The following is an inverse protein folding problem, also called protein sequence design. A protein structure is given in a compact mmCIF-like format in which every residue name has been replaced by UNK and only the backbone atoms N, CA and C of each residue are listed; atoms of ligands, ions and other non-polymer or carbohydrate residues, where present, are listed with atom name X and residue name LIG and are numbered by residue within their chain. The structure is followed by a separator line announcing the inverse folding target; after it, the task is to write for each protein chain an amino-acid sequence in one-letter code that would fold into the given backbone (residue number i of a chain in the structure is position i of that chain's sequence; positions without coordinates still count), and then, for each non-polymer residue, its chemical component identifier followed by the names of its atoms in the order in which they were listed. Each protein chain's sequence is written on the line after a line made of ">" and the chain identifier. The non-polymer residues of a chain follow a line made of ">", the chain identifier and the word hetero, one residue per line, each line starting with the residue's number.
data_IF_560633293976
#
_entry.id   IF_560633293976
#
_cell.length_a   1.000
_cell.length_b   1.000
_cell.length_c   1.000
_cell.angle_alpha   90.00
_cell.angle_beta   90.00
_cell.angle_gamma   90.00
#
_symmetry.space_group_name_H-M   'P 1'
#
loop_
_entity.id
_entity.type
_entity.pdbx_description
1 polymer ?
#
# COMPACT_ATOMS: atom_id res chain seq x y z
N UNK A 1 1.92 45.64 -43.69
CA UNK A 1 2.59 44.24 -44.13
C UNK A 1 3.69 44.08 -42.99
N UNK A 2 3.35 43.01 -42.18
CA UNK A 2 4.18 42.25 -40.90
C UNK A 2 4.47 42.95 -39.83
N UNK A 3 3.29 42.94 -38.84
CA UNK A 3 3.66 41.64 -37.62
C UNK A 3 5.07 41.43 -36.79
N UNK A 4 5.17 41.94 -35.82
CA UNK A 4 5.62 40.99 -34.82
C UNK A 4 5.10 41.47 -33.52
N UNK A 5 4.21 40.65 -32.79
CA UNK A 5 3.64 40.32 -32.11
C UNK A 5 4.84 40.00 -30.98
N UNK A 6 5.36 40.92 -29.80
CA UNK A 6 6.51 39.92 -29.02
C UNK A 6 5.17 39.82 -27.70
N UNK A 7 4.89 38.83 -27.77
CA UNK A 7 3.69 38.34 -26.57
C UNK A 7 4.00 38.46 -24.82
N UNK A 8 3.52 39.06 -24.33
CA UNK A 8 4.01 39.26 -23.13
C UNK A 8 2.94 38.11 -22.13
N UNK A 9 3.43 36.82 -21.99
CA UNK A 9 3.06 35.76 -21.32
C UNK A 9 2.66 36.33 -19.78
N UNK A 10 1.57 35.98 -19.26
CA UNK A 10 1.33 36.46 -18.30
C UNK A 10 1.72 35.53 -16.98
N UNK A 11 1.79 36.67 -16.00
CA UNK A 11 2.60 36.61 -14.51
C UNK A 11 1.24 35.45 -13.69
N UNK A 12 1.13 34.60 -14.25
CA UNK A 12 0.43 33.71 -13.32
C UNK A 12 1.10 33.52 -12.01
N UNK A 13 0.41 33.75 -10.90
CA UNK A 13 0.90 34.14 -9.71
C UNK A 13 1.82 32.69 -8.72
N UNK A 14 2.84 32.97 -8.65
CA UNK A 14 4.13 31.75 -8.18
C UNK A 14 3.06 31.53 -6.36
N UNK A 15 1.65 30.91 -6.56
CA UNK A 15 1.99 30.54 -5.21
C UNK A 15 1.11 28.77 -4.91
N UNK A 16 2.34 28.71 -5.91
CA UNK A 16 2.33 27.27 -5.64
C UNK A 16 2.86 26.50 -3.97
N UNK A 17 2.29 26.15 -3.64
CA UNK A 17 2.63 26.35 -2.30
C UNK A 17 4.07 25.13 -2.41
N UNK A 18 5.53 25.83 -1.94
CA UNK A 18 6.18 25.42 -1.75
C UNK A 18 6.50 24.25 -0.74
N UNK A 19 6.71 22.93 -1.42
CA UNK A 19 6.70 21.60 -0.43
C UNK A 19 8.08 22.29 0.44
N UNK A 20 7.76 22.21 1.98
CA UNK A 20 8.41 23.13 2.78
C UNK A 20 9.88 21.61 3.13
N UNK A 21 10.58 21.87 2.49
CA UNK A 21 11.57 20.56 2.72
C UNK A 21 11.64 19.64 4.30
N UNK A 22 11.08 18.70 3.94
CA UNK A 22 10.70 17.80 5.44
C UNK A 22 9.21 17.68 5.94
N UNK A 23 8.63 18.25 5.44
CA UNK A 23 6.83 17.77 5.41
C UNK A 23 6.70 16.31 4.22
N UNK A 24 6.30 14.76 4.86
CA UNK A 24 5.77 14.50 4.32
C UNK A 24 4.62 14.34 3.25
N UNK A 25 4.82 13.82 1.95
CA UNK A 25 3.66 14.27 1.07
C UNK A 25 2.12 14.21 1.90
N UNK A 26 2.29 12.50 2.69
CA UNK A 26 0.84 13.15 3.50
C UNK A 26 0.20 13.54 4.18
N UNK A 27 1.91 14.53 4.79
CA UNK A 27 1.47 15.68 5.71
C UNK A 27 1.07 16.86 5.03
N UNK A 28 1.80 16.80 3.94
CA UNK A 28 0.99 18.20 2.79
C UNK A 28 -0.53 17.86 2.62
N UNK A 29 -0.90 16.71 1.80
CA UNK A 29 -2.32 16.13 1.54
C UNK A 29 -3.36 16.54 3.00
N UNK A 30 -2.46 15.73 3.75
CA UNK A 30 -3.99 15.77 5.06
C UNK A 30 -3.67 17.72 5.93
N UNK A 31 -2.79 18.17 5.41
CA UNK A 31 -3.31 19.87 5.80
C UNK A 31 -4.13 20.25 4.55
N UNK A 32 -3.43 20.42 3.57
CA UNK A 32 -4.38 20.55 2.54
C UNK A 32 -5.91 20.16 2.41
N UNK A 33 -6.39 19.00 2.45
CA UNK A 33 -7.38 18.56 3.03
C UNK A 33 -8.23 18.96 3.98
N UNK A 34 -7.85 19.25 5.27
CA UNK A 34 -7.75 20.34 6.39
C UNK A 34 -8.57 21.33 5.93
N UNK A 35 -7.75 22.31 5.59
CA UNK A 35 -7.90 23.70 5.10
C UNK A 35 -9.20 23.39 3.73
N UNK A 36 -9.76 23.19 3.24
CA UNK A 36 -10.72 22.69 2.16
C UNK A 36 -12.02 22.17 3.22
N UNK A 37 -11.10 21.63 4.28
CA UNK A 37 -12.97 21.10 5.05
C UNK A 37 -13.50 22.33 6.29
N UNK A 38 -12.70 23.33 6.60
CA UNK A 38 -12.62 23.62 7.89
C UNK A 38 -12.99 25.35 7.67
N UNK A 39 -13.19 25.46 6.21
CA UNK A 39 -13.28 27.35 6.24
C UNK A 39 -14.81 27.20 6.10
N UNK A 40 -15.55 28.43 5.92
CA UNK A 40 -17.33 28.74 5.48
C UNK A 40 -17.95 28.30 5.02
N UNK A 41 -17.16 28.11 3.61
CA UNK A 41 -17.46 27.25 2.51
C UNK A 41 -17.05 25.68 2.10
N UNK A 42 -17.00 25.05 3.43
CA UNK A 42 -16.49 23.64 3.39
C UNK A 42 -16.72 22.99 2.18
N UNK A 43 -15.64 21.94 1.78
CA UNK A 43 -15.71 20.98 0.60
C UNK A 43 -16.75 20.08 1.18
N UNK A 44 -17.87 20.16 0.54
CA UNK A 44 -19.08 19.26 1.11
C UNK A 44 -19.90 18.27 0.14
N UNK A 45 -20.81 17.41 0.12
CA UNK A 45 -21.48 16.51 -0.02
C UNK A 45 -22.91 16.91 0.07
N UNK A 46 -23.93 16.77 -0.39
CA UNK A 46 -25.25 16.72 -0.47
C UNK A 46 -25.37 15.51 0.29
N UNK A 47 -25.65 14.72 1.34
CA UNK A 47 -26.20 13.56 1.77
C UNK A 47 -27.62 13.60 1.48
N UNK A 48 -28.67 14.14 1.61
CA UNK A 48 -29.94 14.71 1.22
C UNK A 48 -29.79 13.69 -0.48
N UNK A 49 -29.45 14.35 -1.28
CA UNK A 49 -28.80 13.91 -2.82
C UNK A 49 -28.58 11.87 -2.84
N UNK A 50 -27.59 12.15 -1.84
CA UNK A 50 -26.69 10.76 -2.19
C UNK A 50 -27.56 9.24 -0.91
N UNK A 51 -28.14 9.66 -0.14
CA UNK A 51 -29.23 9.16 0.74
C UNK A 51 -27.92 7.92 0.99
N UNK A 52 -29.29 6.68 1.38
CA UNK A 52 -28.12 5.59 1.80
C UNK A 52 -27.83 5.79 3.48
N UNK A 53 -28.73 6.28 4.18
CA UNK A 53 -28.75 6.60 5.70
C UNK A 53 -26.91 7.43 5.95
N UNK A 54 -27.09 8.13 5.03
CA UNK A 54 -26.36 10.02 4.84
C UNK A 54 -26.95 10.96 6.17
N UNK A 55 -26.23 11.54 6.87
CA UNK A 55 -27.19 12.56 7.24
C UNK A 55 -27.81 13.55 6.05
N UNK A 56 -29.12 14.00 6.14
CA UNK A 56 -29.83 14.49 5.16
C UNK A 56 -29.78 16.43 4.99
N UNK A 57 -28.16 16.87 4.55
CA UNK A 57 -27.81 18.10 5.18
C UNK A 57 -26.97 17.92 4.41
N UNK A 58 -25.81 19.13 4.03
CA UNK A 58 -24.59 19.37 3.71
C UNK A 58 -23.79 18.47 4.80
N UNK A 59 -22.70 17.55 3.84
CA UNK A 59 -21.47 16.93 4.54
C UNK A 59 -20.18 17.23 4.54
N UNK A 60 -19.56 17.90 5.36
CA UNK A 60 -18.27 18.35 4.63
C UNK A 60 -17.45 16.97 4.72
N UNK A 61 -16.27 17.08 3.82
CA UNK A 61 -15.64 15.59 3.49
C UNK A 61 -14.87 15.22 4.60
N UNK A 62 -14.38 15.98 5.27
CA UNK A 62 -13.94 15.49 6.67
C UNK A 62 -15.42 14.82 7.89
N UNK A 63 -15.68 15.21 7.77
CA UNK A 63 -16.91 14.45 8.30
C UNK A 63 -17.17 13.30 7.71
N UNK A 64 -17.59 13.38 6.55
CA UNK A 64 -17.77 12.14 5.57
C UNK A 64 -16.66 11.29 5.83
N UNK A 65 -15.65 11.66 5.79
CA UNK A 65 -14.20 10.69 6.15
C UNK A 65 -14.61 9.66 7.22
N UNK A 66 -14.70 10.35 8.53
CA UNK A 66 -15.31 9.91 9.87
C UNK A 66 -16.40 8.86 9.77
N UNK A 67 -17.38 9.29 8.61
CA UNK A 67 -18.88 8.40 8.88
C UNK A 67 -18.47 7.33 7.66
N UNK A 68 -17.92 7.09 6.84
CA UNK A 68 -16.64 6.24 6.47
C UNK A 68 -16.10 5.22 7.04
N UNK A 69 -15.69 5.95 7.99
CA UNK A 69 -14.94 4.76 8.85
C UNK A 69 -15.88 3.94 10.01
N UNK A 70 -16.87 4.68 10.03
CA UNK A 70 -17.71 3.90 11.46
C UNK A 70 -18.20 2.52 10.99
N UNK A 71 -18.09 1.68 11.55
CA UNK A 71 -18.81 0.46 11.11
C UNK A 71 -19.82 0.37 10.56
N UNK A 72 -20.69 0.91 11.73
CA UNK A 72 -22.32 0.89 11.31
C UNK A 72 -22.16 1.55 9.49
N UNK A 73 -21.80 2.12 8.56
CA UNK A 73 -21.25 2.49 7.68
C UNK A 73 -21.18 1.41 6.52
N UNK A 74 -22.65 1.12 5.72
CA UNK A 74 -22.88 -0.28 5.34
C UNK A 74 -21.69 0.12 3.48
N UNK A 75 -21.56 -1.10 3.14
CA UNK A 75 -21.17 -1.04 1.70
C UNK A 75 -21.48 -0.32 0.86
N UNK A 76 -23.21 -0.76 0.46
CA UNK A 76 -23.71 0.59 -0.76
C UNK A 76 -23.67 2.06 -0.26
N UNK A 77 -23.93 2.29 0.83
CA UNK A 77 -23.78 3.73 1.07
C UNK A 77 -21.94 4.16 0.54
N UNK A 78 -20.77 3.45 1.37
CA UNK A 78 -19.56 3.95 0.95
C UNK A 78 -19.52 3.74 -0.49
N UNK A 79 -19.75 2.97 -1.21
CA UNK A 79 -20.14 2.83 -2.85
C UNK A 79 -20.74 3.92 -3.61
N UNK A 80 -21.49 4.49 -3.37
CA UNK A 80 -22.55 5.53 -3.20
C UNK A 80 -21.32 6.86 -3.13
N UNK A 81 -20.82 6.98 -2.31
CA UNK A 81 -19.89 8.08 -1.61
C UNK A 81 -18.71 8.15 -3.02
N UNK A 82 -17.92 7.11 -2.84
CA UNK A 82 -17.07 6.89 -3.58
C UNK A 82 -17.06 6.76 -5.06
N UNK A 83 -18.47 6.62 -5.93
CA UNK A 83 -18.50 6.70 -7.06
C UNK A 83 -18.68 8.34 -7.17
N UNK A 84 -19.33 8.99 -5.96
CA UNK A 84 -19.56 10.38 -5.98
C UNK A 84 -18.00 11.40 -6.51
N UNK A 85 -17.37 10.78 -5.34
CA UNK A 85 -15.92 11.65 -5.04
C UNK A 85 -15.12 10.91 -6.40
N UNK A 86 -14.95 10.15 -6.94
CA UNK A 86 -14.25 9.93 -8.18
C UNK A 86 -14.78 10.81 -9.25
N UNK A 87 -16.32 10.81 -9.51
CA UNK A 87 -16.94 11.68 -10.27
C UNK A 87 -15.95 12.94 -10.50
N UNK A 88 -16.48 13.99 -9.06
CA UNK A 88 -15.91 15.16 -8.71
C UNK A 88 -14.66 15.20 -8.92
N UNK A 89 -13.47 14.40 -8.31
CA UNK A 89 -12.55 14.50 -8.60
C UNK A 89 -11.93 14.54 -10.57
N UNK A 90 -12.93 14.01 -11.15
CA UNK A 90 -13.07 14.07 -12.53
C UNK A 90 -13.31 15.50 -13.09
N UNK A 91 -14.22 15.56 -12.93
CA UNK A 91 -14.95 16.98 -13.18
C UNK A 91 -15.10 18.44 -12.46
N UNK A 92 -15.50 18.12 -11.15
CA UNK A 92 -14.88 19.10 -10.22
C UNK A 92 -14.12 20.10 -9.75
N UNK A 93 -12.42 19.50 -10.38
CA UNK A 93 -11.60 20.33 -10.29
C UNK A 93 -10.71 19.39 -9.11
N UNK A 94 -9.43 20.27 -8.98
CA UNK A 94 -8.09 19.76 -8.34
C UNK A 94 -8.54 20.12 -6.73
N UNK A 95 -9.72 20.90 -5.66
CA UNK A 95 -9.94 20.88 -4.85
C UNK A 95 -10.56 19.21 -4.25
N UNK A 96 -11.45 18.53 -5.81
CA UNK A 96 -11.58 17.25 -5.45
C UNK A 96 -10.84 16.27 -5.47
N UNK A 97 -9.87 16.26 -6.29
CA UNK A 97 -8.43 14.95 -5.87
C UNK A 97 -8.36 15.14 -4.57
N UNK A 98 -8.07 16.51 -3.93
CA UNK A 98 -7.33 16.73 -2.74
C UNK A 98 -8.18 16.25 -1.65
N UNK A 99 -9.62 16.14 -1.90
CA UNK A 99 -10.66 16.23 -0.65
C UNK A 99 -10.37 14.35 -0.99
N UNK A 100 -10.74 13.56 -2.37
CA UNK A 100 -10.76 12.28 -2.26
C UNK A 100 -9.41 11.73 -1.74
N UNK A 101 -8.50 12.18 -2.37
CA UNK A 101 -7.29 11.68 -1.22
C UNK A 101 -7.34 11.75 0.23
N UNK A 102 -7.58 12.86 0.87
CA UNK A 102 -7.92 13.11 2.21
C UNK A 102 -9.05 12.11 2.90
N UNK A 103 -9.83 11.87 2.28
CA UNK A 103 -11.07 10.57 2.70
C UNK A 103 -10.43 9.34 2.46
N UNK A 104 -9.76 9.24 1.68
CA UNK A 104 -8.60 7.64 1.45
C UNK A 104 -7.79 7.99 2.71
N UNK A 105 -7.16 8.92 2.82
CA UNK A 105 -5.71 8.82 3.92
C UNK A 105 -5.60 7.76 4.95
N UNK A 106 -6.77 7.07 5.56
CA UNK A 106 -6.66 5.75 6.66
C UNK A 106 -6.31 4.91 5.51
N UNK A 107 -6.82 4.48 4.51
CA UNK A 107 -6.12 3.23 3.83
C UNK A 107 -4.60 4.22 3.23
N UNK A 108 -4.63 4.92 2.90
CA UNK A 108 -3.44 4.92 1.86
C UNK A 108 -2.23 5.09 3.11
N UNK A 109 -2.30 5.65 4.94
CA UNK A 109 -1.57 5.19 5.67
C UNK A 109 -1.32 3.92 5.83
N UNK A 110 -2.01 2.89 5.65
CA UNK A 110 -2.19 1.54 5.72
C UNK A 110 -1.27 1.10 4.59
N UNK A 111 -1.26 1.14 3.15
CA UNK A 111 -0.54 0.77 2.26
C UNK A 111 0.88 1.22 2.52
N UNK A 112 1.36 2.26 2.61
CA UNK A 112 2.60 3.18 3.06
C UNK A 112 3.31 2.21 4.45
N UNK A 113 2.43 1.69 5.32
CA UNK A 113 2.81 0.69 6.25
C UNK A 113 3.36 -0.26 5.99
N UNK A 114 2.49 -0.98 4.93
CA UNK A 114 2.79 -2.35 4.22
C UNK A 114 4.04 -2.21 3.33
N UNK A 115 3.96 -0.85 2.65
CA UNK A 115 5.30 -0.85 1.69
C UNK A 115 6.22 -0.42 2.46
N UNK A 116 6.60 0.06 3.65
CA UNK A 116 7.54 0.57 4.39
C UNK A 116 8.94 0.26 4.68
N UNK A 117 9.31 -1.01 3.60
CA UNK A 117 10.77 -1.41 3.05
C UNK A 117 10.94 -1.33 1.99
N UNK A 118 9.98 -1.10 1.08
CA UNK A 118 10.42 -0.60 -0.26
C UNK A 118 11.47 0.73 -0.26
N UNK A 119 12.21 0.69 -1.68
CA UNK A 119 13.16 1.29 -1.70
C UNK A 119 12.46 2.88 -2.39
N UNK A 120 12.43 4.00 -1.83
CA UNK A 120 12.09 5.12 -2.93
C UNK A 120 11.18 5.82 -1.66
N UNK A 121 10.28 7.12 -2.57
CA UNK A 121 9.34 7.81 -1.59
C UNK A 121 7.88 7.11 -1.53
N UNK A 122 7.59 6.21 -0.71
CA UNK A 122 6.26 5.14 -0.89
C UNK A 122 5.32 6.37 -0.68
N UNK A 123 5.47 7.53 0.14
CA UNK A 123 4.51 8.54 0.57
C UNK A 123 3.95 9.02 -1.05
N UNK A 124 4.55 9.63 -1.69
CA UNK A 124 4.88 10.19 -3.00
C UNK A 124 4.03 9.18 -3.81
N UNK A 125 4.77 8.08 -4.07
CA UNK A 125 4.20 6.88 -5.32
C UNK A 125 2.80 6.75 -4.84
N UNK A 126 2.49 6.25 -3.42
CA UNK A 126 0.80 6.16 -2.77
C UNK A 126 0.02 7.34 -3.66
N UNK A 127 0.61 8.73 -3.60
CA UNK A 127 -0.51 9.77 -3.83
C UNK A 127 -0.85 9.91 -5.28
N UNK A 128 0.74 9.77 -6.08
CA UNK A 128 1.07 9.48 -7.73
C UNK A 128 -0.22 8.45 -7.83
N UNK A 129 -0.08 6.93 -7.74
CA UNK A 129 -0.75 6.34 -8.15
C UNK A 129 -2.12 6.29 -7.60
N UNK A 130 -2.72 7.00 -6.43
CA UNK A 130 -4.11 6.94 -6.32
C UNK A 130 -4.69 8.24 -7.46
N UNK A 131 -3.99 9.37 -7.19
CA UNK A 131 -4.42 10.65 -8.49
C UNK A 131 -4.33 9.67 -9.74
N UNK A 132 -3.76 8.89 -10.11
CA UNK A 132 -4.14 7.98 -11.70
C UNK A 132 -4.98 7.25 -11.28
N UNK A 133 -5.12 6.33 -10.60
CA UNK A 133 -6.32 5.73 -10.52
C UNK A 133 -7.58 6.33 -10.31
N UNK A 134 -7.90 7.15 -9.49
CA UNK A 134 -9.03 8.24 -9.60
C UNK A 134 -9.58 8.24 -11.16
N UNK A 135 -8.67 8.58 -11.97
CA UNK A 135 -8.81 8.89 -13.86
C UNK A 135 -9.42 7.70 -14.80
N UNK A 136 -8.74 6.06 -13.92
CA UNK A 136 -9.11 5.29 -15.22
C UNK A 136 -10.09 4.53 -14.31
N UNK A 137 -9.66 4.28 -12.62
CA UNK A 137 -11.26 3.14 -12.40
C UNK A 137 -12.62 2.93 -12.43
N UNK A 138 -12.95 2.34 -13.19
CA UNK A 138 -14.36 2.41 -13.16
C UNK A 138 -15.09 2.51 -12.02
N UNK A 139 -16.37 3.25 -12.07
CA UNK A 139 -17.13 3.97 -11.04
C UNK A 139 -17.75 2.99 -10.58
N UNK A 140 -18.42 2.12 -11.53
CA UNK A 140 -19.43 0.99 -11.23
C UNK A 140 -18.96 -0.12 -10.50
N UNK A 141 -20.13 -0.99 -10.17
CA UNK A 141 -19.98 -1.91 -9.10
C UNK A 141 -20.18 -1.96 -8.15
N UNK A 142 -20.04 -2.88 -7.11
CA UNK A 142 -19.70 -3.07 -6.16
C UNK A 142 -18.05 -2.84 -5.06
N UNK A 143 -17.58 -2.25 -4.20
CA UNK A 143 -16.26 -2.25 -2.92
C UNK A 143 -15.62 -1.69 -3.57
N UNK A 144 -16.03 -0.24 -4.52
CA UNK A 144 -15.61 0.93 -5.21
C UNK A 144 -14.09 1.14 -4.76
N UNK A 145 -14.41 1.67 -3.17
CA UNK A 145 -13.36 2.14 -2.39
C UNK A 145 -12.06 0.97 -2.18
N UNK A 146 -12.46 0.02 -2.19
CA UNK A 146 -11.54 -1.27 -2.20
C UNK A 146 -11.38 -1.68 -3.53
N UNK A 147 -11.24 -1.15 -4.56
CA UNK A 147 -11.00 -1.64 -5.72
C UNK A 147 -9.91 -0.36 -5.98
N UNK A 148 -9.97 1.14 -5.54
CA UNK A 148 -9.14 2.00 -5.83
C UNK A 148 -7.84 1.84 -5.20
N UNK A 149 -8.63 1.47 -4.03
CA UNK A 149 -7.11 1.46 -3.28
C UNK A 149 -5.84 -0.02 -3.62
N UNK A 150 -6.86 -0.78 -3.98
CA UNK A 150 -6.09 -2.67 -4.62
C UNK A 150 -5.25 -1.65 -5.50
N UNK A 151 -6.03 -0.46 -6.55
CA UNK A 151 -5.34 -0.32 -8.19
C UNK A 151 -4.03 0.99 -7.65
N UNK A 152 -4.52 1.90 -6.97
CA UNK A 152 -3.20 2.53 -5.92
C UNK A 152 -2.32 1.90 -5.68
N UNK A 153 -2.65 0.59 -4.73
CA UNK A 153 -0.99 -0.28 -4.25
C UNK A 153 -0.38 -0.94 -5.03
N UNK A 154 -1.13 -1.47 -6.34
CA UNK A 154 -0.71 -2.27 -7.46
C UNK A 154 0.34 -1.35 -8.31
N UNK A 155 0.20 -0.45 -8.49
CA UNK A 155 0.69 0.60 -8.85
C UNK A 155 1.99 1.42 -8.81
N UNK A 156 1.82 1.72 -7.07
CA UNK A 156 2.87 2.08 -6.32
C UNK A 156 3.99 0.87 -5.83
N UNK A 157 3.27 0.22 -5.75
CA UNK A 157 4.43 -1.25 -5.60
C UNK A 157 4.97 -1.42 -7.03
N UNK A 158 4.72 -1.42 -8.35
CA UNK A 158 5.03 -1.46 -9.35
C UNK A 158 6.44 0.07 -10.02
N UNK A 159 5.81 1.00 -9.42
CA UNK A 159 6.36 1.94 -9.62
C UNK A 159 7.75 1.83 -8.68
N UNK A 160 7.89 1.70 -7.62
CA UNK A 160 9.12 1.78 -6.52
C UNK A 160 10.02 0.38 -6.88
N UNK A 161 9.11 -0.48 -7.27
CA UNK A 161 9.94 -2.04 -7.94
C UNK A 161 10.81 -1.45 -9.29
N UNK A 162 10.28 -0.34 -9.86
CA UNK A 162 10.88 0.13 -11.39
C UNK A 162 12.31 1.04 -10.98
N UNK A 163 11.81 1.73 -10.08
CA UNK A 163 13.04 2.47 -9.66
C UNK A 163 14.27 2.06 -8.82
N UNK A 164 13.96 0.75 -8.38
CA UNK A 164 15.03 -0.38 -8.28
C UNK A 164 15.93 -0.48 -9.08
N UNK A 165 17.03 0.19 -8.57
CA UNK A 165 18.49 -0.24 -10.55
C UNK A 165 18.56 -1.74 -9.84
N UNK A 166 18.07 -2.27 -11.32
CA UNK A 166 19.02 -4.20 -11.27
C UNK A 166 20.01 -3.62 -11.17
N UNK A 167 19.75 -4.29 -9.86
CA UNK A 167 21.60 -5.00 -9.49
C UNK A 167 21.66 -6.17 -10.46
N UNK A 168 21.79 -6.21 -11.91
CA UNK A 168 22.69 -7.34 -12.66
C UNK A 168 23.80 -7.86 -10.56
N UNK A 169 22.98 -8.57 -10.82
CA UNK A 169 24.26 -9.41 -9.17
C UNK A 169 25.65 -10.04 -10.24
N UNK A 170 26.46 -9.09 -10.13
CA UNK A 170 28.32 -9.45 -9.96
C UNK A 170 28.13 -10.24 -8.53
N UNK A 171 28.18 -11.31 -8.19
CA UNK A 171 28.23 -12.49 -7.18
C UNK A 171 29.04 -11.54 -6.20
N UNK A 172 28.93 -10.81 -5.50
CA UNK A 172 29.71 -10.77 -4.29
C UNK A 172 28.98 -11.38 -3.44
N UNK A 173 29.54 -12.46 -2.68
CA UNK A 173 28.28 -13.30 -1.56
C UNK A 173 29.05 -12.08 -0.18
N UNK A 174 28.22 -11.33 -0.20
CA UNK A 174 28.16 -11.08 1.62
C UNK A 174 26.92 -11.21 1.95
N UNK A 175 26.99 -11.36 3.41
CA UNK A 175 25.78 -12.52 4.29
C UNK A 175 25.01 -11.33 4.46
N UNK A 176 23.62 -10.75 4.15
CA UNK A 176 22.80 -10.37 4.03
C UNK A 176 21.72 -10.99 5.06
N UNK A 177 21.89 -10.42 6.39
CA UNK A 177 20.85 -10.70 7.55
C UNK A 177 19.54 -10.22 6.99
N UNK A 178 18.62 -10.86 6.63
CA UNK A 178 17.38 -10.47 5.85
C UNK A 178 16.48 -11.44 6.80
N UNK A 179 16.32 -10.82 8.03
CA UNK A 179 15.16 -11.54 8.66
C UNK A 179 13.43 -10.44 8.50
N UNK A 180 13.17 -10.98 7.53
CA UNK A 180 11.76 -9.87 7.43
C UNK A 180 10.94 -10.61 6.14
N UNK A 181 11.37 -11.21 5.11
CA UNK A 181 10.57 -11.76 3.90
C UNK A 181 9.83 -12.63 4.06
N UNK A 182 8.53 -12.36 3.34
CA UNK A 182 7.38 -13.60 4.03
C UNK A 182 7.94 -14.93 3.19
N UNK A 183 8.45 -14.53 1.30
CA UNK A 183 8.89 -15.89 1.40
C UNK A 183 10.04 -16.53 1.56
N UNK A 184 10.82 -16.26 2.32
CA UNK A 184 11.40 -16.16 3.36
C UNK A 184 11.26 -16.85 4.52
N UNK A 185 10.28 -16.73 4.87
CA UNK A 185 9.52 -17.64 6.05
C UNK A 185 9.38 -18.76 5.12
N UNK A 186 8.09 -18.78 3.65
CA UNK A 186 8.38 -19.83 3.24
C UNK A 186 9.45 -21.03 3.05
N UNK A 187 10.35 -20.10 2.38
CA UNK A 187 11.92 -21.06 2.07
C UNK A 187 11.98 -21.59 3.48
N UNK A 188 12.26 -21.28 4.47
CA UNK A 188 12.72 -21.78 5.73
C UNK A 188 12.22 -22.20 6.16
N UNK A 189 10.75 -22.66 6.16
CA UNK A 189 9.61 -23.26 6.60
C UNK A 189 9.61 -25.29 5.50
N UNK A 190 10.03 -24.43 4.35
CA UNK A 190 10.28 -25.83 3.19
C UNK A 190 11.39 -26.56 3.98
N UNK A 191 12.75 -25.55 3.89
CA UNK A 191 13.52 -26.37 4.47
C UNK A 191 13.80 -26.58 5.37
N UNK A 192 13.41 -26.35 6.50
CA UNK A 192 12.40 -26.86 7.71
C UNK A 192 11.77 -28.16 7.68
N UNK A 193 11.10 -28.47 6.73
CA UNK A 193 10.44 -29.61 6.27
C UNK A 193 9.03 -29.38 6.78
N UNK A 194 8.15 -28.33 7.41
CA UNK A 194 7.43 -27.45 7.78
C UNK A 194 5.86 -27.94 7.01
N UNK A 195 6.35 -27.30 5.53
CA UNK A 195 5.79 -27.44 4.20
C UNK A 195 6.26 -27.93 3.38
N UNK A 196 5.75 -28.44 2.63
CA UNK A 196 6.36 -28.80 1.33
C UNK A 196 6.59 -27.78 -0.02
N UNK A 197 7.30 -27.71 -0.91
CA UNK A 197 7.10 -26.97 -2.12
C UNK A 197 5.88 -26.77 -2.79
N UNK A 198 4.98 -27.46 -2.68
CA UNK A 198 3.89 -27.44 -3.15
C UNK A 198 2.63 -26.15 -2.44
N UNK A 199 3.21 -26.74 -0.98
CA UNK A 199 2.39 -25.77 -0.21
C UNK A 199 2.32 -24.07 -0.30
N UNK A 200 3.80 -24.51 -0.14
CA UNK A 200 4.99 -23.11 0.10
C UNK A 200 4.25 -22.42 -1.61
N UNK A 201 4.36 -23.00 -2.56
CA UNK A 201 3.23 -22.35 -3.71
C UNK A 201 2.44 -22.24 -3.86
N UNK A 202 1.43 -23.12 -3.46
CA UNK A 202 -0.19 -22.48 -3.14
C UNK A 202 0.02 -21.43 -1.87
N UNK A 203 0.21 -21.37 -1.05
CA UNK A 203 0.59 -20.24 -0.09
C UNK A 203 0.83 -19.13 -0.53
N UNK A 204 2.29 -18.59 -1.32
CA UNK A 204 2.70 -18.03 -1.81
C UNK A 204 1.86 -17.04 -2.69
N UNK A 205 1.27 -18.43 -3.87
CA UNK A 205 0.42 -17.78 -5.06
C UNK A 205 -1.29 -16.90 -4.30
N UNK A 206 -1.43 -17.72 -3.55
CA UNK A 206 -2.83 -17.46 -2.47
C UNK A 206 -2.89 -16.32 -1.74
N UNK A 207 -1.64 -16.07 -1.08
CA UNK A 207 -1.42 -15.22 0.47
C UNK A 207 -0.73 -14.13 0.00
N UNK A 208 0.61 -14.31 -0.93
CA UNK A 208 1.27 -13.09 -1.45
C UNK A 208 1.33 -12.74 -2.63
N UNK A 209 1.13 -13.37 -3.64
CA UNK A 209 0.70 -12.87 -4.98
C UNK A 209 -0.65 -12.59 -5.46
N UNK A 210 -1.59 -12.45 -4.66
CA UNK A 210 -3.28 -12.55 -4.46
C UNK A 210 -3.83 -13.19 -5.30
N UNK A 211 -3.78 -14.35 -5.99
CA UNK A 211 -4.36 -15.08 -6.61
C UNK A 211 -5.45 -15.90 -6.27
N UNK A 212 -6.84 -16.26 -6.72
CA UNK A 212 -7.94 -16.66 -6.21
C UNK A 212 -7.56 -17.82 -6.07
N UNK A 213 -8.19 -18.58 -5.16
CA UNK A 213 -8.35 -20.22 -4.56
C UNK A 213 -8.90 -21.08 -5.58
N UNK A 214 -9.80 -20.33 -6.78
CA UNK A 214 -10.55 -20.61 -7.97
C UNK A 214 -9.08 -20.93 -9.07
N UNK A 215 -9.07 -19.60 -9.71
CA UNK A 215 -8.06 -19.35 -10.42
C UNK A 215 -6.82 -20.63 -10.46
N UNK A 216 -6.07 -20.65 -9.00
CA UNK A 216 -4.69 -21.01 -8.34
C UNK A 216 -5.34 -23.04 -8.76
N UNK A 217 -6.85 -23.35 -8.49
CA UNK A 217 -6.98 -24.73 -8.70
C UNK A 217 -7.31 -25.13 -9.99
N UNK A 218 -7.85 -24.08 -10.86
CA UNK A 218 -8.08 -24.44 -12.45
C UNK A 218 -6.89 -24.33 -13.00
N UNK A 219 -5.57 -23.51 -12.63
CA UNK A 219 -4.18 -23.65 -12.85
C UNK A 219 -3.75 -25.17 -12.90
N UNK A 220 -4.30 -25.99 -11.92
CA UNK A 220 -3.26 -26.49 -11.17
C UNK A 220 -4.15 -28.56 -11.18
N UNK A 221 -5.35 -28.00 -11.70
CA UNK A 221 -6.09 -29.29 -12.59
C UNK A 221 -6.90 -29.88 -11.46
N UNK A 222 -6.88 -29.37 -9.88
CA UNK A 222 -7.75 -29.56 -8.54
C UNK A 222 -8.74 -29.15 -7.93
N UNK A 223 -9.81 -30.11 -7.73
CA UNK A 223 -10.70 -29.49 -7.36
C UNK A 223 -10.39 -28.26 -5.78
N UNK A 224 -11.21 -27.28 -5.98
CA UNK A 224 -11.38 -26.60 -5.20
C UNK A 224 -11.65 -26.14 -3.81
N UNK A 225 -12.27 -27.39 -3.85
CA UNK A 225 -12.10 -27.85 -1.80
C UNK A 225 -11.07 -28.17 -1.71
N UNK A 226 -10.80 -29.29 -2.87
CA UNK A 226 -8.60 -30.09 -2.03
C UNK A 226 -8.23 -28.93 -2.04
N UNK A 227 -7.76 -28.15 -2.87
CA UNK A 227 -6.80 -26.69 -2.78
C UNK A 227 -7.10 -25.91 -0.99
N UNK A 228 -8.25 -25.64 -1.37
CA UNK A 228 -8.98 -24.86 0.03
C UNK A 228 -8.26 -25.54 1.10
N UNK A 229 -8.67 -26.64 1.50
CA UNK A 229 -8.13 -28.01 2.63
C UNK A 229 -6.79 -27.89 2.74
N UNK A 230 -6.25 -28.26 1.22
CA UNK A 230 -4.53 -28.20 1.78
C UNK A 230 -4.01 -27.07 2.08
N UNK A 231 -4.57 -25.75 1.68
CA UNK A 231 -4.10 -24.29 2.23
C UNK A 231 -4.02 -24.48 3.32
N UNK A 232 -5.54 -24.63 3.95
CA UNK A 232 -5.74 -24.40 5.42
C UNK A 232 -4.48 -25.06 6.25
N UNK A 233 -4.45 -26.41 5.91
CA UNK A 233 -3.44 -27.36 7.03
C UNK A 233 -1.95 -26.90 6.52
N UNK A 234 -1.60 -26.50 5.69
CA UNK A 234 -0.52 -25.68 5.17
C UNK A 234 -0.22 -24.66 6.21
N UNK A 235 -0.81 -23.81 6.17
CA UNK A 235 -1.40 -22.80 6.96
C UNK A 235 -0.93 -23.05 8.75
N UNK A 236 -2.25 -23.83 9.05
CA UNK A 236 -1.77 -24.01 10.54
C UNK A 236 -0.77 -24.82 11.09
N UNK A 237 0.09 -25.75 9.89
CA UNK A 237 1.61 -25.75 10.28
C UNK A 237 2.38 -24.74 10.22
N UNK A 238 1.98 -24.10 9.65
CA UNK A 238 3.21 -22.55 9.55
C UNK A 238 3.15 -21.91 11.03
N UNK A 239 1.90 -22.00 10.80
CA UNK A 239 1.48 -20.79 12.40
C UNK A 239 2.08 -21.55 13.58
N UNK A 240 1.69 -22.60 13.90
CA UNK A 240 2.42 -23.44 14.82
C UNK A 240 4.02 -23.37 14.86
N UNK A 241 4.79 -23.79 13.72
CA UNK A 241 6.40 -23.79 13.39
C UNK A 241 6.66 -22.13 13.88
N UNK A 242 6.09 -21.15 13.57
CA UNK A 242 6.54 -19.69 13.83
C UNK A 242 6.40 -19.56 15.24
N UNK A 243 4.86 -19.80 16.28
CA UNK A 243 4.74 -19.91 17.06
C UNK A 243 6.16 -20.78 18.31
N UNK A 244 6.32 -21.48 17.52
CA UNK A 244 6.80 -22.67 18.69
C UNK A 244 8.41 -22.13 18.06
N UNK A 245 9.15 -21.27 17.33
CA UNK A 245 10.42 -20.77 16.97
C UNK A 245 11.51 -21.67 16.04
N UNK A 246 10.71 -22.56 15.82
CA UNK A 246 11.45 -23.47 14.84
C UNK A 246 11.82 -22.79 13.48
N UNK A 247 11.32 -21.43 13.43
CA UNK A 247 11.77 -20.78 12.12
C UNK A 247 12.48 -18.79 12.43
N UNK A 248 12.86 -19.23 13.80
CA UNK A 248 14.02 -18.26 14.16
C UNK A 248 15.20 -18.72 14.49
N UNK A 249 16.38 -17.78 13.91
CA UNK A 249 17.72 -18.09 13.87
C UNK A 249 18.09 -19.16 14.92
N UNK A 250 18.88 -20.34 13.62
CA UNK A 250 20.23 -20.69 14.48
C UNK A 250 21.39 -20.16 14.62
N UNK A 251 21.90 -18.54 13.72
CA UNK A 251 22.77 -18.25 13.62
C UNK A 251 23.04 -17.24 14.66
N UNK A 252 22.11 -17.44 16.16
CA UNK A 252 23.03 -16.35 17.05
C UNK A 252 23.78 -17.12 17.92
N UNK A 253 24.11 -18.41 17.87
CA UNK A 253 25.08 -18.95 18.46
C UNK A 253 26.18 -18.73 17.89
N UNK A 254 26.41 -18.50 16.48
CA UNK A 254 27.97 -18.11 15.66
C UNK A 254 28.81 -16.76 15.75
N UNK A 255 27.69 -15.78 16.42
CA UNK A 255 27.90 -14.22 16.48
C UNK A 255 28.58 -14.08 17.70
N UNK A 256 28.26 -15.12 18.74
CA UNK A 256 29.18 -15.33 20.14
C UNK A 256 30.30 -15.70 19.97
N UNK A 257 30.52 -16.78 19.37
CA UNK A 257 31.94 -18.07 18.69
C UNK A 257 32.70 -17.42 18.05
N UNK A 258 32.35 -15.89 17.10
CA UNK A 258 33.31 -15.01 16.26
C UNK A 258 33.76 -14.04 17.09
N UNK A 259 33.05 -13.39 18.04
CA UNK A 259 33.59 -11.91 19.19
C UNK A 259 34.22 -13.04 20.08
N UNK A 260 34.32 -14.17 20.49
CA UNK A 260 34.96 -14.61 21.37
C UNK A 260 36.55 -15.33 20.91
N UNK A 261 37.09 -14.95 19.04
CA UNK A 261 37.85 -15.35 18.55
C UNK A 261 38.88 -14.06 18.62
N UNK A 262 38.29 -13.17 18.69
CA UNK A 262 39.38 -11.79 18.64
C UNK A 262 39.49 -11.42 19.44
N UNK A 263 39.80 -11.85 20.94
CA UNK A 263 40.17 -12.02 22.29
C UNK A 263 41.69 -12.91 22.31
N UNK A 264 42.12 -13.22 21.77
CA UNK A 264 43.84 -13.52 22.03
C UNK A 264 44.43 -13.31 21.04
N UNK A 265 45.17 -12.27 21.69
CA UNK A 265 46.88 -12.05 21.48
C UNK A 265 47.47 -11.65 23.24
N UNK A 266 47.71 -12.99 23.74
CA UNK A 266 48.36 -13.10 25.35
C UNK A 266 49.32 -13.20 24.73
N UNK A 267 50.54 -12.06 25.20
CA UNK A 267 52.33 -12.49 25.04
C UNK A 267 53.33 -12.13 24.19
N UNK A 268 53.98 -11.32 24.29
CA UNK A 268 55.78 -11.68 24.49
C UNK A 268 56.11 -10.40 25.16
N UNK A 269 56.16 -10.73 26.70
CA UNK A 269 57.36 -10.27 27.33
C UNK A 269 58.65 -10.68 27.27
N UNK A 270 59.49 -9.37 27.38
CA UNK A 270 60.75 -10.06 27.11
C UNK A 270 61.92 -8.19 27.16
#
# INVERSE_FOLDING_TARGET
>A
MSEYLDSVLPAAGADAPRLVLGEQPFDVAANSFRLLTTGPEPLSIDGAALGGGLPARRIALSELAAILMHPSCGYTTSDRVWRLLIEQARTGGPAWVVGAAGVAMPGLRQGAYRLRHSAGDVQAELLTAFVAALRTVKPGGAKVAQRLLSATFTAARSALNAEEPIRTTALVLAPVTAAGHPDMVLARAVAAGVISAAEAELIGATRLEGVSVADYAERVERSYWAVVKERSRAEERLVAAVRGGALADQDAAVIAEATMTLAADPAYQG
#
